data_IF_384027633576
#
_entry.id   IF_384027633576
#
_cell.length_a   1.000
_cell.length_b   1.000
_cell.length_c   1.000
_cell.angle_alpha   90.00
_cell.angle_beta   90.00
_cell.angle_gamma   90.00
#
_symmetry.space_group_name_H-M   'P 1'
#
loop_
_entity.id
_entity.type
_entity.pdbx_description
1 polymer ?
#
# COMPACT_ATOMS: atom_id res chain seq x y z
N UNK A 1 9.94 -25.34 -2.96
CA UNK A 1 11.09 -25.67 -2.67
C UNK A 1 11.30 -25.20 -1.29
N UNK A 2 11.66 -25.34 -0.10
CA UNK A 2 12.39 -24.64 0.64
C UNK A 2 13.17 -23.53 0.87
N UNK A 3 13.27 -22.26 1.54
CA UNK A 3 14.47 -21.73 0.82
C UNK A 3 15.38 -21.88 2.59
N UNK A 4 16.42 -22.01 2.15
CA UNK A 4 17.40 -22.27 3.66
C UNK A 4 17.35 -21.14 4.78
N UNK A 5 17.44 -20.90 5.71
CA UNK A 5 16.96 -19.71 6.53
C UNK A 5 18.04 -19.44 7.42
N UNK A 6 19.13 -18.23 6.77
CA UNK A 6 20.65 -18.50 7.47
C UNK A 6 20.61 -17.13 8.72
N UNK A 7 19.80 -15.97 8.87
CA UNK A 7 19.50 -14.78 9.65
C UNK A 7 18.14 -15.30 10.13
N UNK A 8 17.95 -14.52 11.51
CA UNK A 8 16.97 -14.19 12.14
C UNK A 8 17.14 -12.81 12.50
N UNK A 9 15.62 -12.00 12.30
CA UNK A 9 15.63 -10.40 12.93
C UNK A 9 14.93 -10.83 14.25
N UNK A 10 15.57 -9.92 15.43
CA UNK A 10 14.89 -9.75 16.55
C UNK A 10 14.61 -8.08 16.42
N UNK A 11 13.48 -8.18 17.25
CA UNK A 11 12.65 -7.13 17.04
C UNK A 11 11.97 -7.10 18.11
N UNK A 12 11.56 -5.62 19.13
CA UNK A 12 10.40 -5.39 19.92
C UNK A 12 9.37 -5.54 19.43
N UNK A 13 8.02 -6.45 20.70
CA UNK A 13 7.24 -6.48 20.22
C UNK A 13 6.43 -5.83 19.75
N UNK A 14 5.13 -5.22 19.02
CA UNK A 14 4.37 -4.29 19.41
C UNK A 14 3.00 -4.84 19.34
N UNK A 15 2.13 -4.49 20.38
CA UNK A 15 0.65 -4.57 20.49
C UNK A 15 -0.21 -3.79 18.99
N UNK A 16 -0.41 -4.41 18.25
CA UNK A 16 -1.19 -4.22 17.20
C UNK A 16 -2.41 -4.09 17.26
N UNK A 17 -3.26 -2.53 17.33
CA UNK A 17 -4.65 -2.84 17.27
C UNK A 17 -5.60 -2.65 15.99
N UNK A 18 -4.60 -2.54 14.93
CA UNK A 18 -5.08 -2.57 13.39
C UNK A 18 -4.41 -2.75 12.57
N UNK A 19 -4.80 -3.41 11.80
CA UNK A 19 -4.02 -3.72 10.14
C UNK A 19 -4.43 -3.10 9.01
N UNK A 20 -3.58 -2.49 8.16
CA UNK A 20 -4.30 -1.81 7.16
C UNK A 20 -3.05 -2.27 5.63
N UNK A 21 -3.60 -2.33 4.52
CA UNK A 21 -3.33 -2.77 3.62
C UNK A 21 -2.37 -1.48 2.41
N UNK A 22 -1.65 -1.10 2.34
CA UNK A 22 -0.79 -0.70 1.01
C UNK A 22 0.11 -1.06 0.25
N UNK A 23 0.08 -0.43 -1.41
CA UNK A 23 1.04 -0.66 -2.12
C UNK A 23 0.88 0.00 -3.07
N UNK A 24 2.16 -0.07 -3.80
CA UNK A 24 2.02 0.93 -5.02
C UNK A 24 3.24 -0.05 -6.11
N UNK A 25 2.57 -0.33 -7.55
CA UNK A 25 3.09 -1.33 -8.33
C UNK A 25 2.63 -0.50 -9.89
N UNK A 26 3.59 -1.43 -10.69
CA UNK A 26 3.59 -1.40 -12.30
C UNK A 26 2.22 -1.79 -12.59
N UNK A 27 1.33 -1.23 -13.40
CA UNK A 27 0.27 -1.50 -13.71
C UNK A 27 0.71 -1.68 -14.76
N UNK A 28 0.97 -3.09 -16.05
CA UNK A 28 1.57 -3.19 -16.93
C UNK A 28 0.40 -3.31 -18.13
N UNK A 29 -0.59 -3.86 -17.53
CA UNK A 29 -2.00 -3.52 -18.25
C UNK A 29 -2.83 -2.10 -19.22
N UNK A 30 -2.30 -1.20 -17.73
CA UNK A 30 -3.03 0.31 -18.58
C UNK A 30 -1.79 0.57 -18.70
N UNK A 31 -0.45 0.65 -18.45
CA UNK A 31 0.93 1.09 -18.58
C UNK A 31 1.22 2.39 -17.91
N UNK A 32 0.72 2.27 -16.59
CA UNK A 32 0.24 3.46 -15.48
C UNK A 32 1.05 2.17 -13.78
N UNK A 33 1.29 3.77 -13.02
CA UNK A 33 1.24 3.14 -11.62
C UNK A 33 -0.50 3.46 -10.93
N UNK A 34 -0.08 1.98 -9.95
CA UNK A 34 -1.21 1.87 -9.60
C UNK A 34 -1.05 1.80 -7.79
N UNK A 35 -2.03 2.66 -7.45
CA UNK A 35 -1.47 2.56 -5.91
C UNK A 35 -3.28 1.76 -5.21
N UNK A 36 -2.83 0.78 -4.52
CA UNK A 36 -3.74 -0.11 -3.75
C UNK A 36 -4.09 0.04 -2.51
N UNK A 37 -5.22 0.30 -1.48
CA UNK A 37 -5.22 0.50 -0.52
C UNK A 37 -6.54 -0.21 -0.15
N UNK A 38 -6.62 -0.86 1.11
CA UNK A 38 -7.88 -1.47 2.10
C UNK A 38 -7.49 -1.29 3.64
N UNK A 39 -8.40 -1.23 3.98
CA UNK A 39 -8.50 -0.94 5.52
C UNK A 39 -8.54 -2.67 6.58
N UNK A 40 -8.74 -3.57 4.88
CA UNK A 40 -8.38 -5.24 5.96
C UNK A 40 -6.99 -5.43 5.26
N UNK A 41 -6.27 -5.24 6.03
CA UNK A 41 -4.81 -5.62 6.41
C UNK A 41 -4.63 -7.10 7.18
N UNK A 42 -3.44 -7.66 7.23
CA UNK A 42 -3.19 -8.64 7.66
C UNK A 42 -3.58 -10.11 6.72
N UNK A 43 -3.82 -9.56 5.75
CA UNK A 43 -4.84 -10.75 4.67
C UNK A 43 -4.19 -11.22 3.10
N UNK A 44 -4.02 -12.01 2.53
CA UNK A 44 -3.55 -12.04 1.24
C UNK A 44 -4.58 -11.22 0.36
N UNK A 45 -3.58 -9.91 -0.70
CA UNK A 45 -4.59 -9.24 -1.22
C UNK A 45 -4.74 -9.20 -2.37
N UNK A 46 -4.98 -10.62 -2.63
CA UNK A 46 -5.66 -11.67 -3.64
C UNK A 46 -6.89 -12.00 -3.25
N UNK A 47 -6.95 -12.59 -2.15
CA UNK A 47 -8.29 -12.90 -1.66
C UNK A 47 -9.51 -11.91 -1.35
N UNK A 48 -8.98 -10.64 -1.00
CA UNK A 48 -9.68 -8.90 -0.83
C UNK A 48 -10.12 -8.80 -2.32
N UNK A 49 -9.13 -8.38 -3.30
CA UNK A 49 -9.46 -8.66 -4.62
C UNK A 49 -10.87 -9.22 -5.14
N UNK A 50 -10.56 -10.51 -5.00
CA UNK A 50 -11.30 -11.62 -5.25
C UNK A 50 -12.61 -11.36 -4.54
N UNK A 51 -12.60 -11.77 -3.59
CA UNK A 51 -14.00 -11.79 -2.30
C UNK A 51 -14.54 -10.18 -2.13
N UNK A 52 -14.28 -9.43 -1.96
CA UNK A 52 -14.73 -8.26 -1.99
C UNK A 52 -13.96 -6.94 -2.49
N UNK A 53 -14.07 -6.67 -3.52
CA UNK A 53 -13.54 -5.98 -4.49
C UNK A 53 -13.65 -4.68 -4.78
N UNK A 54 -14.72 -4.10 -3.54
CA UNK A 54 -15.30 -2.66 -3.19
C UNK A 54 -14.42 -2.56 -1.72
N UNK A 55 -14.04 -3.31 -0.77
CA UNK A 55 -13.25 -3.40 0.35
C UNK A 55 -11.59 -2.81 -0.31
N UNK A 56 -11.07 -2.85 -1.64
CA UNK A 56 -9.63 -2.98 -2.46
C UNK A 56 -9.58 -1.46 -2.82
N UNK A 57 -9.31 0.03 -2.74
CA UNK A 57 -9.21 0.80 -3.50
C UNK A 57 -8.21 0.50 -4.13
N UNK A 58 -8.00 1.03 -5.73
CA UNK A 58 -7.55 1.15 -6.92
C UNK A 58 -7.73 2.53 -7.68
N UNK A 59 -6.48 3.21 -7.50
CA UNK A 59 -6.11 4.15 -7.38
C UNK A 59 -4.77 4.48 -9.07
N UNK A 60 -5.31 5.32 -10.23
CA UNK A 60 -3.94 5.41 -11.06
C UNK A 60 -3.66 7.00 -10.28
N UNK A 61 -2.01 6.69 -10.41
CA UNK A 61 -0.83 7.43 -9.70
C UNK A 61 0.03 7.30 -11.11
N UNK A 62 -0.27 9.36 -11.75
CA UNK A 62 0.71 9.88 -12.77
C UNK A 62 2.19 9.62 -12.58
N UNK A 63 2.78 8.98 -13.47
CA UNK A 63 4.06 8.95 -13.48
C UNK A 63 4.92 10.09 -13.14
N UNK A 64 4.59 11.16 -13.80
CA UNK A 64 5.52 12.68 -14.08
C UNK A 64 4.45 13.13 -12.62
N UNK A 65 3.43 13.66 -12.01
CA UNK A 65 2.78 14.47 -10.84
C UNK A 65 3.23 13.63 -9.56
N UNK A 66 3.24 12.01 -9.88
CA UNK A 66 3.20 11.29 -8.27
C UNK A 66 2.39 11.00 -7.53
N UNK A 67 2.73 10.79 -6.46
CA UNK A 67 1.60 11.01 -5.08
C UNK A 67 1.91 12.61 -4.25
N UNK A 68 1.14 13.12 -5.04
CA UNK A 68 0.95 14.77 -4.33
C UNK A 68 -0.56 14.21 -2.62
N UNK A 69 -0.26 15.44 -1.65
CA UNK A 69 -0.72 15.53 -0.56
C UNK A 69 -2.72 15.29 -1.17
N UNK A 70 -2.86 16.24 -2.24
CA UNK A 70 -4.48 15.66 -3.09
C UNK A 70 -4.75 14.70 -3.64
N UNK A 71 -3.70 14.09 -3.94
CA UNK A 71 -3.62 12.22 -4.36
C UNK A 71 -3.90 11.84 -2.86
N UNK A 72 -2.60 11.77 -1.99
CA UNK A 72 -2.69 10.62 -0.82
C UNK A 72 -4.21 10.83 0.02
N UNK A 73 -4.24 11.57 -0.25
CA UNK A 73 -6.05 11.97 0.47
C UNK A 73 -7.17 11.61 -0.67
N UNK A 74 -7.01 11.81 -1.69
CA UNK A 74 -7.92 10.28 -2.58
C UNK A 74 -7.96 9.02 -2.58
N UNK A 75 -6.79 8.69 -2.16
CA UNK A 75 -5.86 7.05 -2.00
C UNK A 75 -7.04 6.76 -0.35
N UNK A 76 -7.00 7.74 0.25
CA UNK A 76 -7.09 7.01 1.97
C UNK A 76 -8.90 7.14 2.14
N UNK A 77 -9.34 8.29 1.35
CA UNK A 77 -10.50 8.68 1.22
C UNK A 77 -11.50 7.16 0.33
N UNK A 78 -10.55 6.77 -0.60
CA UNK A 78 -11.24 5.43 -1.86
C UNK A 78 -11.30 4.67 -0.22
N UNK A 79 -10.78 4.31 0.34
CA UNK A 79 -10.07 3.19 0.90
C UNK A 79 -10.57 3.24 1.99
N UNK A 80 -11.65 4.29 2.20
CA UNK A 80 -12.62 4.15 3.96
C UNK A 80 -11.51 4.26 5.00
N UNK A 81 -10.29 4.63 5.25
CA UNK A 81 -9.94 4.55 6.46
C UNK A 81 -9.93 5.06 7.15
N UNK A 82 -10.16 5.30 9.04
CA UNK A 82 -10.56 5.94 9.65
C UNK A 82 -10.16 7.49 9.45
N UNK A 83 -11.07 8.27 10.29
CA UNK A 83 -10.47 9.68 10.09
C UNK A 83 -9.62 10.02 11.36
N UNK A 84 -8.93 9.22 12.17
CA UNK A 84 -8.03 9.73 13.10
C UNK A 84 -6.45 9.02 12.08
N UNK A 85 -6.31 8.18 11.47
CA UNK A 85 -5.31 7.73 10.85
C UNK A 85 -4.85 7.86 9.58
N UNK A 86 -6.11 9.13 8.73
CA UNK A 86 -6.14 9.45 7.55
C UNK A 86 -4.90 10.10 7.18
N UNK A 87 -4.25 10.98 8.18
CA UNK A 87 -3.21 11.98 7.93
C UNK A 87 -2.33 11.14 8.07
N UNK A 88 -1.89 10.51 9.09
CA UNK A 88 -0.77 9.59 9.29
C UNK A 88 -0.38 8.41 7.88
N UNK A 89 -1.66 7.94 7.32
CA UNK A 89 -1.39 7.41 6.44
C UNK A 89 -1.40 7.89 5.03
N UNK A 90 -1.70 9.07 4.88
CA UNK A 90 -1.28 10.04 3.90
C UNK A 90 -0.01 10.43 3.67
N UNK A 91 0.74 10.67 4.68
CA UNK A 91 2.00 10.98 4.83
C UNK A 91 3.10 10.13 4.21
N UNK A 92 2.59 8.86 5.44
CA UNK A 92 3.04 7.33 4.59
C UNK A 92 3.05 6.58 3.53
N UNK A 93 1.86 7.04 2.55
CA UNK A 93 1.71 6.75 1.23
C UNK A 93 3.07 7.89 0.29
N UNK A 94 2.79 9.21 0.55
CA UNK A 94 4.16 10.08 -0.13
C UNK A 94 5.25 9.25 0.59
N UNK A 95 5.52 9.16 0.93
CA UNK A 95 6.90 8.35 1.63
C UNK A 95 7.20 7.06 0.69
N UNK A 96 6.55 6.29 0.98
CA UNK A 96 6.56 4.62 0.10
C UNK A 96 6.66 5.29 -1.81
N UNK A 97 5.75 6.17 -2.01
CA UNK A 97 5.90 6.69 -3.17
C UNK A 97 7.28 7.13 -3.61
N UNK A 98 7.88 8.19 -2.80
CA UNK A 98 9.30 8.16 -2.76
C UNK A 98 10.21 6.76 -3.03
N UNK A 99 9.86 5.90 -2.11
CA UNK A 99 10.58 4.78 -1.97
C UNK A 99 10.49 4.10 -3.11
N UNK A 100 9.18 4.03 -3.71
CA UNK A 100 9.04 3.22 -4.68
C UNK A 100 9.78 4.16 -6.11
N UNK A 101 9.78 5.48 -6.13
CA UNK A 101 10.43 5.76 -7.56
C UNK A 101 12.01 5.77 -6.98
N UNK A 102 12.59 6.22 -6.15
CA UNK A 102 14.04 6.29 -5.96
C UNK A 102 15.15 4.60 -6.07
N UNK A 103 14.17 4.01 -5.56
CA UNK A 103 14.83 2.61 -5.74
C UNK A 103 14.46 1.69 -6.84
N UNK A 104 14.25 2.40 -7.41
CA UNK A 104 13.16 1.69 -9.13
C UNK A 104 12.40 0.69 -8.90
N UNK A 105 11.87 0.26 -7.96
CA UNK A 105 10.77 -0.48 -7.66
C UNK A 105 9.76 -0.63 -8.66
N UNK A 106 9.78 -2.34 -8.62
CA UNK A 106 8.34 -2.70 -9.53
C UNK A 106 7.18 -2.93 -8.38
N UNK A 107 7.79 -2.99 -7.04
CA UNK A 107 6.21 -3.38 -6.23
C UNK A 107 6.69 -2.64 -4.55
N UNK A 108 5.84 -1.55 -4.27
CA UNK A 108 6.59 -1.53 -2.42
C UNK A 108 4.98 -2.03 -2.14
N UNK A 109 4.71 -2.79 -0.78
CA UNK A 109 3.89 -2.95 -0.35
C UNK A 109 4.08 -3.37 0.95
N UNK A 110 2.85 -2.51 2.07
CA UNK A 110 2.57 -2.41 3.31
C UNK A 110 1.76 -3.71 3.86
N UNK A 111 1.85 -4.61 4.59
CA UNK A 111 0.48 -5.40 4.80
C UNK A 111 1.29 -5.75 6.30
#
# INVERSE_FOLDING_TARGET
KGHTVHKVMLAQTADIAEEYYVSFLLDRTNRTFLAMASVEGGMEIEEVAATKPEALAKIAVDANEGVTPEKAREIVDAANFPEDVKDGIAEALQKLWTVFVEEDALLVEVN
#
